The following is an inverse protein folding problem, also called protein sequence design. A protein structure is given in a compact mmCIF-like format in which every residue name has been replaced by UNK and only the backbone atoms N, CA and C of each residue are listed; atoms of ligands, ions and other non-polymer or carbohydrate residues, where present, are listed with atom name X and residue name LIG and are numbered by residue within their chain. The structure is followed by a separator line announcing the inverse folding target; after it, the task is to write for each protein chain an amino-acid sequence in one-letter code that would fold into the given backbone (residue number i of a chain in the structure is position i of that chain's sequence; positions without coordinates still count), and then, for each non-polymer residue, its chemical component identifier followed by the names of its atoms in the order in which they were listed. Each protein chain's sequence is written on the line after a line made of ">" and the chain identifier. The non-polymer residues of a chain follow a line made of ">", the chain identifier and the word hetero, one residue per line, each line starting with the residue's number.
data_IF_593489966030
#
_entry.id   IF_593489966030
#
_cell.length_a   1.000
_cell.length_b   1.000
_cell.length_c   1.000
_cell.angle_alpha   90.00
_cell.angle_beta   90.00
_cell.angle_gamma   90.00
#
_symmetry.space_group_name_H-M   'P 1'
#
loop_
_entity.id
_entity.type
_entity.pdbx_description
1 polymer ?
#
# COMPACT_ATOMS: atom_id res chain seq x y z
N UNK A 1 -38.98 -9.93 52.49
CA UNK A 1 -38.07 -10.98 52.86
C UNK A 1 -36.55 -11.05 52.65
N UNK A 2 -36.00 -10.39 53.19
CA UNK A 2 -34.50 -9.68 52.58
C UNK A 2 -33.22 -11.03 53.33
N UNK A 3 -32.46 -11.88 52.35
CA UNK A 3 -31.13 -12.46 53.04
C UNK A 3 -30.24 -11.93 52.41
N UNK A 4 -29.39 -10.88 53.30
CA UNK A 4 -28.17 -10.84 52.53
C UNK A 4 -27.39 -11.68 53.20
N UNK A 5 -26.22 -12.13 52.46
CA UNK A 5 -24.95 -12.64 52.92
C UNK A 5 -23.57 -12.12 52.16
N UNK A 6 -23.19 -11.52 53.45
CA UNK A 6 -21.91 -11.04 52.93
C UNK A 6 -20.51 -11.95 52.69
N UNK A 7 -19.17 -12.10 52.32
CA UNK A 7 -18.34 -12.80 51.74
C UNK A 7 -17.30 -11.66 51.23
N UNK A 8 -16.47 -11.12 51.88
CA UNK A 8 -15.13 -10.12 51.55
C UNK A 8 -13.95 -11.11 51.35
N UNK A 9 -13.14 -11.23 50.44
CA UNK A 9 -11.96 -11.77 50.58
C UNK A 9 -10.44 -10.61 49.80
N UNK A 10 -10.02 -9.30 50.57
CA UNK A 10 -8.80 -8.97 50.24
C UNK A 10 -8.16 -9.90 50.13
N UNK A 11 -6.81 -9.91 49.20
CA UNK A 11 -5.41 -9.94 49.56
C UNK A 11 -5.06 -9.37 48.45
N UNK A 12 -3.84 -8.31 48.55
CA UNK A 12 -2.87 -8.05 47.60
C UNK A 12 -1.91 -9.29 47.58
N UNK A 13 -1.20 -9.54 46.69
CA UNK A 13 0.40 -9.57 46.58
C UNK A 13 1.20 -8.81 45.05
N UNK A 14 1.87 -8.01 45.55
CA UNK A 14 2.95 -7.13 45.06
C UNK A 14 3.86 -8.29 44.78
N UNK A 15 4.71 -8.20 43.32
CA UNK A 15 5.34 -8.25 42.83
C UNK A 15 6.00 -7.49 41.89
N UNK A 16 7.38 -6.72 42.18
CA UNK A 16 7.57 -6.07 41.43
C UNK A 16 9.22 -6.38 40.56
N UNK A 17 9.77 -5.85 39.06
CA UNK A 17 11.09 -5.48 39.01
C UNK A 17 11.28 -6.49 37.62
N UNK A 18 11.85 -5.54 36.66
CA UNK A 18 13.02 -5.12 35.76
C UNK A 18 13.17 -6.55 34.86
N UNK A 19 13.19 -6.37 33.62
CA UNK A 19 14.19 -7.14 32.85
C UNK A 19 14.97 -5.61 32.24
N UNK A 20 16.14 -5.44 31.78
CA UNK A 20 16.79 -4.68 31.77
C UNK A 20 16.99 -4.77 30.47
N UNK A 21 17.02 -4.25 28.95
CA UNK A 21 17.79 -5.01 27.64
C UNK A 21 18.92 -3.81 27.29
N UNK A 22 20.08 -4.21 27.80
CA UNK A 22 20.85 -3.61 26.97
C UNK A 22 20.98 -3.25 25.74
N UNK A 23 21.27 -1.83 25.87
CA UNK A 23 22.30 -1.87 24.37
C UNK A 23 23.19 -2.04 23.83
N UNK A 24 23.08 -2.72 22.72
CA UNK A 24 24.45 -3.06 22.15
C UNK A 24 24.87 -2.05 20.81
N UNK A 25 25.51 -1.02 21.01
CA UNK A 25 26.20 -0.22 20.11
C UNK A 25 26.89 -1.17 18.98
N UNK A 26 26.87 -0.59 17.56
CA UNK A 26 27.32 -1.53 16.63
C UNK A 26 28.77 -0.65 16.40
N UNK A 27 29.85 -0.55 16.30
CA UNK A 27 30.77 -0.68 15.96
C UNK A 27 31.26 -0.19 14.62
N UNK A 28 31.22 0.93 14.38
CA UNK A 28 31.69 1.63 13.08
C UNK A 28 32.93 0.92 12.72
N UNK A 29 33.73 0.44 12.06
CA UNK A 29 35.26 0.17 11.49
C UNK A 29 35.20 1.32 10.36
N UNK A 30 36.62 2.35 11.16
CA UNK A 30 37.12 3.09 10.24
C UNK A 30 38.56 2.34 9.62
N UNK A 31 38.17 2.09 8.02
CA UNK A 31 39.60 2.07 6.95
C UNK A 31 39.15 2.51 5.88
N UNK A 32 39.37 3.71 4.83
CA UNK A 32 40.33 3.53 4.01
C UNK A 32 40.25 4.70 3.11
N UNK A 33 41.97 5.25 3.92
CA UNK A 33 41.85 6.44 3.01
C UNK A 33 42.86 6.58 2.16
N UNK A 34 42.62 6.70 0.56
CA UNK A 34 43.44 6.75 -0.62
C UNK A 34 43.39 8.39 -0.53
N UNK A 35 44.42 8.70 -0.22
CA UNK A 35 45.14 10.33 -0.55
C UNK A 35 45.71 10.40 -2.65
N UNK A 36 45.33 11.07 -3.25
CA UNK A 36 45.91 11.35 -4.42
C UNK A 36 46.31 12.37 -4.07
N UNK A 37 47.71 12.83 -4.15
CA UNK A 37 48.64 14.49 -4.16
C UNK A 37 48.07 15.45 -5.46
N UNK A 38 47.39 16.73 -5.36
CA UNK A 38 47.67 17.31 -5.83
C UNK A 38 48.91 18.12 -5.93
N UNK A 39 50.23 18.16 -7.70
CA UNK A 39 51.09 19.03 -7.54
C UNK A 39 50.21 21.09 -7.73
N UNK A 40 50.65 21.67 -7.34
CA UNK A 40 50.92 23.27 -7.37
C UNK A 40 51.91 23.71 -8.45
N UNK A 41 51.61 25.13 -9.30
CA UNK A 41 52.31 25.79 -9.33
C UNK A 41 51.67 26.13 -10.89
N UNK A 42 51.73 27.10 -11.35
CA UNK A 42 52.33 28.36 -10.68
C UNK A 42 51.85 29.64 -11.92
N UNK A 43 50.98 30.69 -11.26
CA UNK A 43 50.34 31.74 -12.34
C UNK A 43 51.28 32.84 -12.48
N UNK A 44 51.41 33.37 -13.61
CA UNK A 44 51.53 34.83 -13.52
C UNK A 44 50.05 35.29 -14.34
N UNK A 45 50.20 36.76 -13.99
CA UNK A 45 49.31 37.65 -13.97
C UNK A 45 49.35 38.01 -15.68
N UNK A 46 48.32 38.53 -16.23
CA UNK A 46 48.41 39.99 -17.37
C UNK A 46 46.90 40.43 -16.91
N UNK A 47 47.14 41.98 -16.72
CA UNK A 47 45.93 42.74 -16.42
C UNK A 47 45.41 43.16 -18.11
N UNK A 48 44.50 43.42 -18.58
CA UNK A 48 44.44 45.05 -18.93
C UNK A 48 43.10 44.89 -19.35
N UNK A 49 42.51 45.70 -19.12
CA UNK A 49 40.69 46.48 -18.78
C UNK A 49 40.17 46.93 -20.27
N UNK A 50 39.07 47.13 -19.53
CA UNK A 50 37.98 47.84 -20.10
C UNK A 50 37.54 47.24 -21.71
N UNK A 51 35.96 46.87 -21.18
CA UNK A 51 34.83 47.11 -22.50
C UNK A 51 32.92 46.58 -21.92
N UNK A 52 33.05 47.99 -21.68
CA UNK A 52 31.45 47.98 -21.33
C UNK A 52 30.70 47.44 -22.12
N UNK A 53 29.89 46.43 -21.14
CA UNK A 53 28.88 46.14 -21.96
C UNK A 53 27.78 45.67 -21.02
N UNK A 54 26.82 46.67 -20.10
CA UNK A 54 25.60 46.55 -19.81
C UNK A 54 24.68 45.82 -20.41
N UNK A 55 24.69 44.55 -20.54
CA UNK A 55 23.55 43.90 -21.03
C UNK A 55 22.34 43.52 -18.97
N UNK A 56 22.48 44.42 -18.72
CA UNK A 56 20.90 44.30 -18.02
C UNK A 56 19.58 44.50 -18.44
N UNK A 57 19.57 42.74 -18.91
CA UNK A 57 18.62 42.33 -19.67
C UNK A 57 18.50 41.05 -19.44
N UNK A 58 19.02 40.40 -18.59
CA UNK A 58 18.62 38.76 -18.07
C UNK A 58 18.63 38.61 -16.38
N UNK A 59 17.59 38.40 -15.51
CA UNK A 59 17.40 38.10 -15.01
C UNK A 59 16.02 38.61 -13.52
N UNK A 60 15.35 38.81 -14.14
CA UNK A 60 14.10 39.65 -12.96
C UNK A 60 12.84 38.97 -13.52
N UNK A 61 12.60 37.37 -13.74
CA UNK A 61 11.58 37.03 -13.97
C UNK A 61 11.25 35.87 -12.69
N UNK A 62 11.64 36.39 -11.48
CA UNK A 62 11.37 36.20 -10.31
C UNK A 62 9.94 36.19 -10.34
N UNK A 63 8.66 35.18 -9.47
CA UNK A 63 7.24 35.23 -9.75
C UNK A 63 6.48 34.46 -10.16
N UNK A 64 6.99 33.68 -11.53
CA UNK A 64 6.03 33.07 -12.11
C UNK A 64 5.63 32.19 -11.57
N UNK A 65 4.33 32.53 -11.15
CA UNK A 65 3.29 31.28 -10.54
C UNK A 65 3.37 30.05 -11.41
N UNK A 66 4.01 29.05 -11.29
CA UNK A 66 4.67 27.85 -12.95
C UNK A 66 2.69 27.46 -12.51
N UNK A 67 2.49 27.78 -14.01
CA UNK A 67 1.46 26.63 -14.43
C UNK A 67 1.38 25.56 -14.26
N UNK A 68 1.18 24.72 -14.07
CA UNK A 68 1.05 23.30 -13.64
C UNK A 68 -0.10 22.41 -14.56
N UNK A 69 -0.60 23.15 -14.85
CA UNK A 69 -2.49 22.88 -15.73
C UNK A 69 -1.83 21.41 -17.12
N UNK A 70 -0.88 21.98 -17.88
CA UNK A 70 -0.34 21.10 -18.64
C UNK A 70 0.69 20.05 -18.07
N UNK A 71 1.35 20.26 -17.00
CA UNK A 71 2.44 19.34 -16.60
C UNK A 71 2.10 17.92 -16.73
N UNK A 72 2.52 17.35 -17.08
CA UNK A 72 2.45 15.71 -16.66
C UNK A 72 2.67 15.05 -15.20
N UNK A 73 2.24 14.10 -14.38
CA UNK A 73 2.30 14.18 -13.58
C UNK A 73 4.10 13.42 -13.29
N UNK A 74 4.72 12.82 -14.17
CA UNK A 74 5.97 12.48 -14.19
C UNK A 74 6.85 13.70 -14.61
N UNK A 75 5.98 14.71 -15.13
CA UNK A 75 7.37 16.21 -15.27
C UNK A 75 7.07 16.60 -13.93
N UNK A 76 6.49 16.60 -13.16
CA UNK A 76 5.48 17.22 -12.05
C UNK A 76 7.11 16.63 -10.78
N UNK A 77 7.09 15.27 -10.54
CA UNK A 77 8.02 14.73 -10.32
C UNK A 77 9.54 15.06 -10.30
N UNK A 78 9.92 15.04 -11.42
CA UNK A 78 10.98 15.51 -11.94
C UNK A 78 11.30 16.88 -11.48
N UNK A 79 10.68 17.83 -11.70
CA UNK A 79 10.15 19.14 -11.37
C UNK A 79 10.87 19.05 -9.69
N UNK A 80 9.94 18.40 -8.81
CA UNK A 80 10.16 18.44 -7.39
C UNK A 80 11.51 17.99 -7.30
N UNK A 81 12.34 17.02 -7.76
CA UNK A 81 13.54 16.56 -7.18
C UNK A 81 14.56 17.43 -7.64
N UNK A 82 14.30 18.52 -8.82
CA UNK A 82 15.06 19.85 -9.08
C UNK A 82 15.21 20.43 -8.42
N UNK A 83 13.55 20.86 -7.69
CA UNK A 83 13.62 22.32 -6.46
C UNK A 83 14.22 20.96 -5.12
N UNK A 84 14.29 20.12 -5.12
CA UNK A 84 15.00 19.38 -3.92
C UNK A 84 16.56 19.79 -3.94
N UNK A 85 17.07 19.43 -5.10
CA UNK A 85 18.34 19.82 -5.14
C UNK A 85 18.69 21.19 -5.28
N UNK A 86 18.11 22.06 -5.75
CA UNK A 86 18.17 23.45 -4.91
C UNK A 86 18.11 23.96 -3.77
N UNK A 87 17.24 23.38 -3.09
CA UNK A 87 17.55 23.41 -1.76
C UNK A 87 18.51 23.22 -1.22
N UNK A 88 18.85 22.18 -1.26
CA UNK A 88 20.29 21.44 -0.77
C UNK A 88 21.23 22.06 -1.05
N UNK A 89 21.54 23.41 -2.12
CA UNK A 89 22.50 23.23 -2.05
C UNK A 89 22.96 24.75 -0.53
N UNK A 90 24.31 25.12 -0.38
CA UNK A 90 24.93 25.87 0.69
C UNK A 90 23.92 27.19 0.25
N UNK A 91 23.73 27.69 -0.80
CA UNK A 91 23.21 29.05 -0.84
C UNK A 91 22.10 29.04 -1.79
N UNK A 92 20.73 28.20 -1.19
CA UNK A 92 19.62 28.05 -2.09
C UNK A 92 18.76 29.69 -2.68
N UNK A 93 18.60 29.06 -4.55
CA UNK A 93 18.31 30.24 -4.69
C UNK A 93 16.77 31.23 -3.98
N UNK A 94 16.88 32.47 -4.17
CA UNK A 94 15.48 32.72 -3.50
C UNK A 94 14.56 32.54 -4.30
N UNK A 95 13.21 31.93 -3.45
CA UNK A 95 11.94 31.11 -4.14
C UNK A 95 11.91 29.54 -4.19
N UNK A 96 13.20 29.02 -3.60
CA UNK A 96 13.59 27.56 -4.31
C UNK A 96 12.36 27.05 -2.85
N UNK A 97 11.86 27.51 -2.09
CA UNK A 97 11.13 26.60 -1.30
C UNK A 97 9.77 26.65 -1.79
N UNK A 98 9.13 27.71 -2.57
CA UNK A 98 7.84 28.10 -2.90
C UNK A 98 7.73 27.62 -4.06
N UNK A 99 8.47 27.29 -5.12
CA UNK A 99 8.69 26.36 -6.18
C UNK A 99 8.58 24.60 -5.78
N UNK A 100 9.20 24.22 -4.96
CA UNK A 100 9.42 23.27 -4.51
C UNK A 100 8.31 22.85 -3.74
N UNK A 101 7.20 23.55 -2.96
CA UNK A 101 5.69 23.85 -2.07
C UNK A 101 4.75 23.62 -2.91
N UNK A 102 5.30 24.39 -4.45
CA UNK A 102 4.22 24.58 -5.27
C UNK A 102 4.03 23.03 -6.21
N UNK A 103 5.14 22.56 -6.71
CA UNK A 103 4.99 21.40 -7.27
C UNK A 103 4.62 20.23 -6.11
N UNK A 104 4.83 20.30 -4.79
CA UNK A 104 4.71 18.83 -4.12
C UNK A 104 3.04 19.04 -3.75
N UNK A 105 3.08 20.75 -3.67
CA UNK A 105 1.41 20.76 -3.51
C UNK A 105 0.07 20.12 -4.72
N UNK A 106 0.85 20.18 -6.23
CA UNK A 106 0.04 20.35 -7.11
C UNK A 106 0.09 17.98 -7.22
N UNK A 107 1.39 17.65 -6.98
CA UNK A 107 1.59 16.39 -6.65
C UNK A 107 0.57 15.87 -5.96
N UNK A 108 0.33 16.46 -4.64
CA UNK A 108 -0.57 15.94 -3.54
C UNK A 108 -2.20 16.33 -3.90
N UNK A 109 -2.28 17.31 -4.89
CA UNK A 109 -3.69 17.25 -5.15
C UNK A 109 -4.48 16.62 -6.31
N UNK A 110 -3.23 15.90 -7.23
CA UNK A 110 -3.36 15.08 -8.17
C UNK A 110 -3.27 13.63 -7.71
N UNK A 111 -2.79 13.69 -6.64
CA UNK A 111 -3.00 11.90 -5.94
C UNK A 111 -4.11 11.86 -4.98
N UNK A 112 -4.71 12.99 -5.19
CA UNK A 112 -5.99 12.94 -3.61
C UNK A 112 -7.14 12.59 -5.04
N UNK A 113 -7.21 13.85 -6.26
CA UNK A 113 -7.68 13.01 -7.36
C UNK A 113 -7.97 12.14 -7.70
N UNK A 114 -6.65 11.31 -7.65
CA UNK A 114 -6.45 9.86 -8.24
C UNK A 114 -7.08 8.92 -7.51
N UNK A 115 -7.07 9.41 -6.25
CA UNK A 115 -7.81 8.52 -4.97
C UNK A 115 -8.97 8.02 -4.61
N UNK A 116 -9.67 9.54 -5.35
CA UNK A 116 -11.69 9.77 -5.55
C UNK A 116 -11.67 8.84 -6.89
N UNK A 117 -10.88 8.98 -7.63
CA UNK A 117 -11.40 8.72 -9.37
C UNK A 117 -11.49 7.28 -9.28
N UNK A 118 -10.61 6.66 -8.24
CA UNK A 118 -10.09 5.40 -8.01
C UNK A 118 -9.73 4.47 -9.70
N UNK A 119 -8.70 3.42 -9.44
CA UNK A 119 -8.35 2.82 -10.70
C UNK A 119 -9.12 3.05 -12.07
N UNK A 120 -8.51 3.00 -13.38
CA UNK A 120 -8.72 3.42 -14.03
C UNK A 120 -9.20 2.19 -15.32
N UNK A 121 -8.47 1.20 -14.16
CA UNK A 121 -8.64 -0.54 -14.48
C UNK A 121 -9.48 -1.01 -13.87
N UNK A 122 -10.53 -2.34 -13.99
CA UNK A 122 -10.49 -3.29 -12.66
C UNK A 122 -9.13 -3.97 -12.67
N UNK A 123 -9.40 -4.64 -10.90
CA UNK A 123 -8.61 -5.13 -10.66
C UNK A 123 -8.42 -6.21 -11.23
N UNK A 124 -6.98 -7.27 -11.40
CA UNK A 124 -6.99 -8.03 -12.28
C UNK A 124 -7.37 -9.39 -11.53
N UNK A 125 -8.32 -10.19 -11.68
CA UNK A 125 -8.80 -11.23 -10.90
C UNK A 125 -8.65 -12.37 -11.69
N UNK A 126 -7.81 -13.87 -11.22
CA UNK A 126 -8.25 -14.72 -11.51
C UNK A 126 -8.44 -16.12 -10.67
N UNK A 127 -9.47 -16.87 -10.84
CA UNK A 127 -9.85 -18.02 -10.27
C UNK A 127 -9.13 -18.96 -10.22
N UNK A 128 -8.90 -20.17 -8.95
CA UNK A 128 -7.97 -20.93 -9.53
C UNK A 128 -8.86 -22.08 -8.56
N UNK A 129 -8.96 -23.45 -9.29
CA UNK A 129 -8.99 -24.42 -8.11
C UNK A 129 -8.18 -25.65 -7.86
N UNK A 130 -7.87 -25.78 -6.59
CA UNK A 130 -6.49 -25.85 -6.42
C UNK A 130 -7.08 -27.55 -5.37
N UNK A 131 -6.91 -28.18 -6.51
CA UNK A 131 -7.63 -29.80 -5.90
C UNK A 131 -6.34 -30.23 -4.72
N UNK A 132 -5.18 -30.32 -4.56
CA UNK A 132 -3.94 -30.61 -3.79
C UNK A 132 -4.47 -30.11 -2.36
N UNK A 133 -4.86 -28.78 -2.20
CA UNK A 133 -4.98 -28.43 -0.89
C UNK A 133 -6.75 -28.39 -0.79
N UNK A 134 -7.09 -28.97 -1.30
CA UNK A 134 -8.71 -28.69 -1.47
C UNK A 134 -9.38 -27.59 -0.95
N UNK A 135 -9.21 -26.41 -2.28
CA UNK A 135 -9.37 -25.01 -1.50
C UNK A 135 -9.49 -24.29 -3.44
N UNK A 136 -10.40 -23.49 -3.29
CA UNK A 136 -10.67 -22.54 -4.40
C UNK A 136 -9.88 -21.27 -4.19
N UNK A 137 -9.43 -20.68 -4.61
CA UNK A 137 -8.18 -19.46 -4.48
C UNK A 137 -8.71 -18.49 -5.41
N UNK A 138 -9.06 -17.38 -5.19
CA UNK A 138 -8.90 -15.97 -5.88
C UNK A 138 -8.21 -15.27 -5.80
N UNK A 139 -7.17 -14.58 -6.43
CA UNK A 139 -5.80 -13.73 -6.73
C UNK A 139 -6.54 -12.42 -7.30
N UNK A 140 -5.98 -11.76 -6.84
CA UNK A 140 -6.42 -9.93 -7.41
C UNK A 140 -4.61 -9.54 -7.64
N UNK A 141 -4.41 -9.23 -8.68
CA UNK A 141 -3.12 -8.37 -9.30
C UNK A 141 -1.98 -9.46 -8.88
N UNK A 142 -2.21 -11.01 -9.17
CA UNK A 142 -1.41 -11.54 -8.41
C UNK A 142 -0.91 -12.09 -7.18
N UNK A 143 -1.84 -11.78 -6.30
CA UNK A 143 -1.39 -11.58 -4.60
C UNK A 143 -2.96 -12.85 -4.21
N UNK A 144 -2.96 -13.68 -3.69
CA UNK A 144 -4.15 -14.41 -2.95
C UNK A 144 -4.87 -12.89 -2.19
N UNK A 145 -5.84 -13.29 -2.69
CA UNK A 145 -7.06 -12.02 -1.87
C UNK A 145 -7.90 -13.33 -1.24
N UNK A 146 -8.12 -14.32 -1.45
CA UNK A 146 -9.28 -15.19 -0.73
C UNK A 146 -8.92 -16.68 -1.17
N UNK A 147 -9.74 -17.32 -0.25
CA UNK A 147 -9.67 -18.87 -0.48
C UNK A 147 -10.93 -19.73 0.64
N UNK A 148 -11.58 -20.47 -0.28
CA UNK A 148 -12.73 -21.12 0.19
C UNK A 148 -12.30 -22.97 0.16
N UNK A 149 -12.22 -23.30 1.27
CA UNK A 149 -11.98 -24.94 1.61
C UNK A 149 -13.06 -25.43 1.39
N UNK A 150 -12.91 -26.83 0.64
CA UNK A 150 -13.84 -27.51 0.50
C UNK A 150 -13.81 -29.33 0.83
N UNK A 151 -14.59 -29.75 0.83
CA UNK A 151 -15.01 -31.45 0.21
C UNK A 151 -15.88 -32.13 -0.47
N UNK A 152 -15.19 -33.04 -1.11
CA UNK A 152 -16.15 -34.16 -2.06
C UNK A 152 -16.46 -34.96 -1.81
N UNK A 153 -18.30 -35.15 -1.67
CA UNK A 153 -18.70 -36.17 -1.38
C UNK A 153 -20.02 -36.83 -2.20
N UNK A 154 -19.93 -37.90 -3.06
CA UNK A 154 -21.21 -38.31 -3.78
C UNK A 154 -21.63 -37.61 -4.73
N UNK A 155 -20.45 -36.34 -5.36
CA UNK A 155 -21.00 -35.47 -6.38
C UNK A 155 -21.38 -34.11 -5.70
N UNK A 156 -20.85 -33.99 -4.39
CA UNK A 156 -21.53 -32.87 -3.77
C UNK A 156 -19.89 -32.41 -3.19
N UNK A 157 -20.45 -30.81 -3.13
CA UNK A 157 -19.36 -29.93 -2.94
C UNK A 157 -19.29 -29.73 -1.45
N UNK A 158 -18.68 -30.32 -0.46
CA UNK A 158 -19.05 -28.77 0.89
C UNK A 158 -18.52 -27.94 1.22
N UNK A 159 -19.01 -26.89 1.81
CA UNK A 159 -18.24 -25.54 1.64
C UNK A 159 -17.72 -25.42 3.05
N UNK A 160 -16.42 -25.80 3.46
CA UNK A 160 -15.77 -25.94 4.98
C UNK A 160 -15.65 -24.12 5.59
N UNK A 161 -14.77 -23.76 4.68
CA UNK A 161 -14.18 -22.97 5.72
C UNK A 161 -13.52 -21.92 4.71
N UNK A 162 -14.01 -20.49 4.46
CA UNK A 162 -13.66 -18.98 3.85
C UNK A 162 -13.08 -18.22 4.22
N UNK A 163 -11.82 -17.95 4.00
CA UNK A 163 -10.94 -16.46 4.68
C UNK A 163 -10.46 -15.86 3.26
N UNK A 164 -10.68 -14.52 3.78
CA UNK A 164 -9.71 -13.31 3.36
C UNK A 164 -8.85 -12.84 3.73
N UNK A 165 -7.71 -12.49 2.77
CA UNK A 165 -6.43 -12.15 3.49
C UNK A 165 -7.17 -10.49 3.94
N UNK A 166 -6.17 -10.00 4.95
CA UNK A 166 -6.16 -8.66 5.59
C UNK A 166 -6.32 -7.90 4.76
N UNK A 167 -5.45 -7.61 4.23
CA UNK A 167 -5.20 -6.42 2.80
C UNK A 167 -6.51 -6.21 1.89
N UNK A 168 -7.09 -7.21 2.01
CA UNK A 168 -8.03 -7.50 0.49
C UNK A 168 -10.10 -7.63 1.42
N UNK A 169 -9.92 -7.74 2.80
CA UNK A 169 -10.97 -7.61 3.53
C UNK A 169 -12.02 -6.51 3.17
N UNK A 170 -13.35 -7.09 3.48
CA UNK A 170 -14.44 -5.57 2.86
C UNK A 170 -14.23 -4.82 1.75
N UNK A 171 -13.70 -5.60 0.93
CA UNK A 171 -13.68 -4.82 -0.99
C UNK A 171 -14.59 -6.16 -1.68
N UNK A 172 -15.28 -6.94 -1.12
CA UNK A 172 -16.41 -8.11 -1.85
C UNK A 172 -15.82 -8.78 -2.33
N UNK A 173 -14.16 -9.39 -2.38
CA UNK A 173 -13.87 -10.51 -2.88
C UNK A 173 -14.24 -12.19 -2.73
N UNK A 174 -14.62 -11.96 -1.35
CA UNK A 174 -15.47 -13.05 -0.82
C UNK A 174 -16.78 -13.09 -1.42
N UNK A 175 -17.61 -12.53 -2.07
CA UNK A 175 -18.50 -12.66 -3.09
C UNK A 175 -18.39 -13.44 -4.36
N UNK A 176 -17.20 -12.62 -4.76
CA UNK A 176 -16.61 -12.59 -6.21
C UNK A 176 -15.89 -14.05 -6.51
N UNK A 177 -15.10 -14.74 -5.50
CA UNK A 177 -14.50 -15.56 -4.95
C UNK A 177 -15.94 -16.81 -4.71
N UNK A 178 -16.99 -16.54 -4.40
CA UNK A 178 -17.94 -17.52 -3.97
C UNK A 178 -18.85 -17.77 -5.10
N UNK A 179 -18.81 -16.04 -5.82
CA UNK A 179 -19.89 -16.23 -6.87
C UNK A 179 -18.70 -17.58 -8.48
N UNK A 180 -17.61 -17.71 -8.21
CA UNK A 180 -16.76 -18.16 -9.06
C UNK A 180 -16.74 -19.59 -8.80
N UNK A 181 -17.06 -20.00 -7.37
CA UNK A 181 -17.18 -21.22 -6.46
C UNK A 181 -18.40 -21.70 -7.61
N UNK A 182 -19.53 -21.26 -7.27
CA UNK A 182 -20.80 -21.37 -7.72
C UNK A 182 -20.82 -22.02 -9.01
N UNK A 183 -20.45 -21.05 -10.24
CA UNK A 183 -20.14 -20.92 -11.73
C UNK A 183 -19.16 -22.27 -11.83
N UNK A 184 -18.17 -22.10 -11.37
CA UNK A 184 -17.22 -23.57 -11.34
C UNK A 184 -18.16 -25.56 -11.23
N UNK A 185 -18.79 -25.23 -9.64
CA UNK A 185 -19.67 -26.51 -9.16
C UNK A 185 -21.20 -26.69 -10.13
N UNK A 186 -21.72 -25.04 -10.73
CA UNK A 186 -22.60 -25.42 -11.84
C UNK A 186 -22.18 -26.02 -13.43
N UNK A 187 -20.95 -25.85 -13.82
CA UNK A 187 -19.89 -26.24 -14.70
C UNK A 187 -20.17 -27.83 -14.81
N UNK A 188 -19.39 -28.14 -13.33
CA UNK A 188 -19.03 -29.62 -13.50
C UNK A 188 -20.59 -30.76 -13.14
N UNK A 189 -21.67 -29.74 -12.93
CA UNK A 189 -23.09 -30.44 -12.48
C UNK A 189 -22.58 -30.92 -11.23
N UNK A 190 -22.24 -30.45 -10.51
CA UNK A 190 -21.91 -30.90 -9.06
C UNK A 190 -23.13 -29.83 -8.14
N UNK A 191 -23.46 -30.61 -7.12
CA UNK A 191 -24.24 -29.98 -5.68
C UNK A 191 -23.07 -29.39 -4.60
N UNK A 192 -24.01 -28.31 -4.09
CA UNK A 192 -22.97 -27.33 -3.14
C UNK A 192 -23.62 -27.58 -1.88
N UNK A 193 -22.96 -27.54 -0.68
CA UNK A 193 -23.55 -27.82 0.74
C UNK A 193 -23.18 -26.87 1.00
N UNK A 194 -23.27 -25.80 2.05
CA UNK A 194 -22.82 -24.61 2.77
C UNK A 194 -22.71 -25.10 3.92
N UNK A 195 -21.69 -25.07 4.10
CA UNK A 195 -21.25 -25.31 5.26
C UNK A 195 -20.68 -23.90 6.35
N UNK A 196 -19.88 -23.52 6.16
CA UNK A 196 -18.98 -21.80 6.64
C UNK A 196 -20.19 -20.54 6.28
N UNK A 197 -20.43 -19.79 6.83
CA UNK A 197 -20.78 -18.61 7.20
C UNK A 197 -20.95 -17.61 5.92
N UNK A 198 -19.43 -17.94 5.62
CA UNK A 198 -19.50 -16.94 4.29
C UNK A 198 -20.45 -17.55 2.74
N UNK A 199 -21.28 -19.06 3.21
CA UNK A 199 -21.50 -19.51 1.74
C UNK A 199 -22.96 -19.25 2.06
N UNK A 200 -23.19 -19.26 3.74
CA UNK A 200 -24.66 -18.95 4.24
C UNK A 200 -25.30 -17.86 3.40
N UNK A 201 -24.45 -16.59 3.53
CA UNK A 201 -24.49 -14.64 3.68
C UNK A 201 -24.67 -15.02 2.18
N UNK A 202 -23.63 -15.53 1.31
CA UNK A 202 -23.99 -15.34 -0.29
C UNK A 202 -25.08 -16.04 -0.47
N UNK A 203 -25.47 -17.04 -0.24
CA UNK A 203 -26.51 -17.62 -0.71
C UNK A 203 -28.04 -17.08 -0.04
N UNK A 204 -27.50 -15.90 0.62
CA UNK A 204 -29.18 -15.41 0.91
C UNK A 204 -29.28 -13.95 -0.14
N UNK A 205 -28.37 -13.74 -0.24
CA UNK A 205 -27.88 -12.15 -0.81
C UNK A 205 -28.47 -12.82 -2.19
N UNK A 206 -27.66 -13.88 -2.60
CA UNK A 206 -28.14 -14.27 -4.14
C UNK A 206 -28.88 -15.90 -4.36
N UNK A 207 -30.34 -15.50 -4.49
CA UNK A 207 -31.46 -16.62 -4.18
C UNK A 207 -30.91 -17.25 -5.90
N UNK A 208 -30.64 -16.78 -6.48
CA UNK A 208 -30.61 -17.44 -8.01
C UNK A 208 -29.92 -18.83 -7.89
N UNK A 209 -28.84 -18.70 -6.77
CA UNK A 209 -28.31 -19.95 -6.48
C UNK A 209 -28.56 -21.23 -5.78
N UNK A 210 -29.36 -20.72 -5.11
CA UNK A 210 -30.34 -21.93 -4.42
C UNK A 210 -30.61 -23.22 -4.98
N UNK A 211 -30.87 -22.97 -6.65
CA UNK A 211 -30.92 -24.20 -6.82
C UNK A 211 -29.80 -25.18 -7.15
N UNK A 212 -28.13 -25.09 -6.91
CA UNK A 212 -27.56 -25.76 -6.97
C UNK A 212 -27.31 -26.08 -5.36
N UNK A 213 -27.93 -25.39 -4.30
CA UNK A 213 -27.67 -25.60 -2.82
C UNK A 213 -28.45 -26.79 -2.72
N UNK A 214 -27.94 -27.61 -1.91
CA UNK A 214 -28.31 -29.12 -1.35
C UNK A 214 -29.33 -28.41 -0.15
N UNK A 215 -30.76 -28.85 -0.26
CA UNK A 215 -30.80 -28.28 1.18
C UNK A 215 -30.63 -29.63 2.48
N UNK A 216 -29.70 -29.21 3.14
CA UNK A 216 -29.14 -29.42 4.41
C UNK A 216 -30.20 -30.06 5.38
N UNK A 217 -30.49 -31.02 5.46
CA UNK A 217 -31.94 -31.47 6.11
C UNK A 217 -31.00 -31.56 7.91
N UNK A 218 -31.22 -30.05 8.31
CA UNK A 218 -31.46 -30.03 9.85
C UNK A 218 -31.78 -31.01 10.60
#
# INVERSE_FOLDING_TARGET
>A
MVLTSTGMAMTELMHTANTDSSMTAATVSRSNVVSFARPAHQTPADSRTAGLQSDTHRGEDHLSTEDFTTASTRQLRIMANQAYRMLDTDYPPPGAVERYQSVVDELGHRARQAMERGPVAPPRETFRDNLLYRRFELFVDGRLAAYLKYSMNGGQVNLLDGVEQTGFRDQGFDTTLMRHVMLNVHKRRLNVAPQCPMAFSFLADHPEFRLLATRSRT
#
